data_IF_308797631520
#
_entry.id   IF_308797631520
#
_cell.length_a   1.000
_cell.length_b   1.000
_cell.length_c   1.000
_cell.angle_alpha   90.00
_cell.angle_beta   90.00
_cell.angle_gamma   90.00
#
_symmetry.space_group_name_H-M   'P 1'
#
loop_
_entity.id
_entity.type
_entity.pdbx_description
1 polymer ?
#
# COMPACT_ATOMS: atom_id res chain seq x y z
N UNK A 1 12.23 -6.65 6.54
CA UNK A 1 11.17 -7.01 7.09
C UNK A 1 10.95 -6.46 8.13
N UNK A 2 11.21 -7.15 9.32
CA UNK A 2 10.51 -6.53 10.73
C UNK A 2 11.14 -4.63 10.96
N UNK A 3 12.73 -4.49 10.60
CA UNK A 3 12.77 -3.59 10.61
C UNK A 3 12.00 -2.23 9.91
N UNK A 4 11.50 -2.58 8.73
CA UNK A 4 10.50 -2.14 8.16
C UNK A 4 9.10 -1.78 8.37
N UNK A 5 8.66 -2.89 9.70
CA UNK A 5 7.69 -2.79 10.16
C UNK A 5 7.73 -1.88 11.16
N UNK A 6 8.92 -1.80 11.76
CA UNK A 6 8.90 -0.75 13.14
C UNK A 6 9.02 0.47 12.68
N UNK A 7 9.52 1.02 11.62
CA UNK A 7 10.00 1.89 11.08
C UNK A 7 8.22 2.21 10.25
N UNK A 8 7.48 1.64 9.80
CA UNK A 8 5.89 2.00 9.55
C UNK A 8 5.14 2.38 10.35
N UNK A 9 5.23 1.99 11.53
CA UNK A 9 4.61 2.15 12.72
C UNK A 9 5.04 3.50 13.32
N UNK A 10 5.69 4.06 13.23
CA UNK A 10 6.19 5.10 13.63
C UNK A 10 6.69 7.02 13.25
N UNK A 11 5.95 6.47 11.59
CA UNK A 11 6.45 7.83 10.96
C UNK A 11 5.21 8.31 10.22
N UNK A 12 4.14 8.27 10.53
CA UNK A 12 2.82 8.81 10.18
C UNK A 12 2.51 10.14 11.12
N UNK A 13 2.83 10.85 10.84
CA UNK A 13 2.71 12.86 10.25
C UNK A 13 1.71 12.95 10.04
N UNK A 14 0.87 13.64 11.05
CA UNK A 14 -0.33 14.05 10.66
C UNK A 14 -0.38 15.42 9.52
N UNK A 15 0.56 15.92 8.71
CA UNK A 15 0.83 16.95 7.94
C UNK A 15 0.55 16.53 6.57
N UNK A 16 -0.43 17.59 6.45
CA UNK A 16 -1.04 17.28 4.87
C UNK A 16 -0.07 17.60 3.86
N UNK A 17 0.19 16.36 3.19
CA UNK A 17 0.56 16.20 1.49
C UNK A 17 0.22 16.91 0.74
N UNK A 18 1.47 17.89 -0.38
CA UNK A 18 0.73 18.42 -0.91
C UNK A 18 0.19 17.86 -2.24
N UNK A 19 -0.72 18.07 -3.09
CA UNK A 19 -1.52 17.41 -4.11
C UNK A 19 -0.72 17.62 -5.60
N UNK A 20 -0.42 16.95 -5.56
CA UNK A 20 0.23 16.48 -7.07
C UNK A 20 -0.80 16.04 -8.48
N UNK A 21 -1.32 16.67 -8.83
CA UNK A 21 -2.15 15.85 -10.06
C UNK A 21 -1.34 14.73 -10.65
N UNK A 22 -2.56 13.80 -11.29
CA UNK A 22 -1.56 12.89 -12.12
C UNK A 22 -1.32 12.35 -13.60
N UNK A 23 -0.36 12.16 -13.73
CA UNK A 23 0.17 12.16 -15.10
C UNK A 23 0.04 10.79 -15.35
N UNK A 24 -0.49 10.74 -16.65
CA UNK A 24 -1.04 9.30 -17.24
C UNK A 24 0.15 8.98 -17.57
N UNK A 25 0.43 8.10 -16.96
CA UNK A 25 1.94 6.70 -17.27
C UNK A 25 0.77 5.84 -17.14
N UNK A 26 1.05 5.11 -18.74
CA UNK A 26 0.32 3.57 -18.67
C UNK A 26 1.38 2.68 -17.49
N UNK A 27 0.74 1.75 -17.00
CA UNK A 27 1.98 0.77 -16.29
C UNK A 27 2.03 -0.05 -17.20
N UNK A 28 3.34 -0.39 -17.40
CA UNK A 28 3.70 -1.22 -18.54
C UNK A 28 4.13 -2.95 -18.06
N UNK A 29 3.80 -4.06 -19.06
CA UNK A 29 3.84 -4.87 -17.95
C UNK A 29 2.73 -5.67 -17.54
N UNK A 30 1.44 -6.40 -17.80
CA UNK A 30 0.59 -6.70 -17.23
C UNK A 30 0.76 -7.92 -17.53
N UNK A 31 0.56 -9.07 -16.61
CA UNK A 31 0.57 -10.63 -16.68
C UNK A 31 -0.92 -11.08 -16.73
N UNK A 32 -1.85 -12.12 -17.65
CA UNK A 32 -3.02 -11.97 -17.37
C UNK A 32 -3.22 -13.18 -17.04
N UNK A 33 -4.09 -13.71 -15.96
CA UNK A 33 -4.23 -15.32 -15.03
C UNK A 33 -5.57 -15.23 -15.66
N UNK A 34 -5.98 -16.60 -16.73
CA UNK A 34 -7.15 -16.97 -16.79
C UNK A 34 -7.20 -18.12 -16.28
N UNK A 35 -7.67 -18.22 -14.67
CA UNK A 35 -8.07 -19.35 -14.44
C UNK A 35 -9.38 -19.92 -14.58
N UNK A 36 -9.80 -20.92 -15.03
CA UNK A 36 -11.23 -21.39 -15.59
C UNK A 36 -12.43 -21.38 -14.71
N UNK A 37 -12.23 -21.10 -13.43
CA UNK A 37 -13.31 -21.19 -12.47
C UNK A 37 -13.94 -20.21 -11.48
N UNK A 38 -12.53 -19.12 -11.61
CA UNK A 38 -12.89 -17.72 -11.07
C UNK A 38 -14.02 -16.84 -11.27
N UNK A 39 -14.61 -16.24 -10.45
CA UNK A 39 -15.18 -15.32 -10.54
C UNK A 39 -14.94 -13.88 -11.48
N UNK A 40 -13.35 -13.68 -10.89
CA UNK A 40 -12.77 -12.55 -11.16
C UNK A 40 -11.53 -12.66 -12.68
N UNK A 41 -11.69 -11.87 -13.72
CA UNK A 41 -10.11 -11.80 -14.03
C UNK A 41 -9.67 -10.76 -13.88
N UNK A 42 -8.08 -11.66 -13.79
CA UNK A 42 -7.15 -10.82 -12.78
C UNK A 42 -5.92 -10.39 -13.81
N UNK A 43 -5.17 -9.09 -13.86
CA UNK A 43 -4.14 -9.02 -14.50
C UNK A 43 -3.09 -8.44 -12.89
N UNK A 44 -1.82 -8.74 -13.39
CA UNK A 44 -0.78 -8.18 -12.27
C UNK A 44 0.19 -7.45 -13.10
N UNK A 45 0.90 -6.99 -12.17
CA UNK A 45 2.41 -6.56 -12.89
C UNK A 45 2.82 -5.09 -11.92
N UNK A 46 4.28 -4.79 -12.61
CA UNK A 46 5.01 -3.56 -12.12
C UNK A 46 4.74 -2.84 -12.56
N UNK A 47 3.95 -0.98 -11.50
CA UNK A 47 3.86 0.36 -11.97
C UNK A 47 4.77 1.47 -11.54
N UNK A 48 5.13 2.46 -12.12
CA UNK A 48 5.31 3.24 -11.79
C UNK A 48 4.59 4.47 -10.82
N UNK A 49 5.09 4.47 -9.96
CA UNK A 49 4.29 5.50 -8.55
C UNK A 49 4.64 6.26 -8.29
N UNK A 50 5.32 7.43 -8.79
CA UNK A 50 5.73 8.99 -8.29
C UNK A 50 5.27 9.42 -7.22
N UNK A 51 5.46 9.44 -6.27
CA UNK A 51 5.61 9.81 -4.65
C UNK A 51 6.24 10.71 -4.10
N UNK A 52 5.51 11.88 -3.78
CA UNK A 52 5.91 12.77 -2.47
C UNK A 52 5.80 12.83 -1.21
N UNK A 53 6.30 13.27 -0.26
CA UNK A 53 6.27 13.08 0.85
C UNK A 53 7.41 12.85 1.78
N UNK A 54 7.18 13.48 3.35
CA UNK A 54 8.32 14.27 4.27
C UNK A 54 8.64 12.80 4.76
N UNK A 55 9.92 12.30 4.82
CA UNK A 55 10.80 10.88 5.37
C UNK A 55 10.91 11.56 7.42
N UNK A 56 10.93 11.04 7.58
CA UNK A 56 11.77 10.85 9.14
C UNK A 56 12.85 10.75 8.84
N UNK A 57 14.01 11.46 9.34
CA UNK A 57 15.65 11.66 9.44
C UNK A 57 15.76 11.04 10.75
N UNK A 58 15.69 9.37 11.15
CA UNK A 58 15.93 8.52 12.53
C UNK A 58 17.26 9.20 13.19
N UNK A 59 17.43 9.27 14.25
CA UNK A 59 18.95 9.54 14.92
C UNK A 59 19.43 7.85 15.09
N UNK A 60 19.70 7.41 14.27
CA UNK A 60 20.21 6.14 14.13
C UNK A 60 21.35 5.94 13.76
N UNK A 61 21.89 4.62 13.96
CA UNK A 61 23.22 4.17 13.49
C UNK A 61 22.52 3.10 12.75
N UNK A 62 22.46 2.99 11.57
CA UNK A 62 21.80 1.80 10.47
C UNK A 62 22.48 0.58 10.50
N UNK A 63 22.57 -0.71 10.87
CA UNK A 63 23.40 -1.42 11.08
C UNK A 63 23.48 -2.25 9.84
N UNK A 64 25.46 -2.47 9.73
CA UNK A 64 25.46 -2.57 8.48
C UNK A 64 25.74 -4.57 8.21
N UNK A 65 26.00 -5.16 9.35
CA UNK A 65 26.12 -6.42 9.65
C UNK A 65 24.62 -6.95 10.55
N UNK A 66 25.40 -8.03 10.47
CA UNK A 66 23.77 -8.95 10.79
C UNK A 66 23.91 -8.90 12.70
N UNK A 67 25.07 -9.03 13.27
CA UNK A 67 24.99 -8.91 14.81
C UNK A 67 24.59 -7.46 15.25
N UNK A 68 25.06 -6.39 14.22
CA UNK A 68 24.47 -4.87 14.86
C UNK A 68 23.01 -4.69 14.36
N UNK A 69 22.37 -5.48 13.01
CA UNK A 69 20.96 -5.75 13.15
C UNK A 69 19.95 -6.44 14.19
N UNK A 70 20.53 -7.49 14.92
CA UNK A 70 20.39 -8.71 15.74
C UNK A 70 20.23 -7.66 17.11
N UNK A 71 21.58 -6.35 17.52
CA UNK A 71 21.51 -6.47 18.83
C UNK A 71 20.09 -5.14 18.31
N UNK A 72 19.96 -4.19 17.50
CA UNK A 72 19.31 -3.29 16.94
C UNK A 72 18.41 -3.46 17.33
N UNK A 73 17.63 -4.53 16.59
CA UNK A 73 16.20 -5.18 16.66
C UNK A 73 15.69 -5.59 18.37
N UNK A 74 16.78 -6.20 18.75
CA UNK A 74 16.65 -6.40 20.14
C UNK A 74 16.51 -4.97 21.33
N UNK A 75 17.37 -3.86 20.81
CA UNK A 75 17.12 -2.87 21.68
C UNK A 75 15.70 -2.19 21.34
N UNK A 76 15.17 -2.00 20.09
CA UNK A 76 14.46 -0.99 19.97
C UNK A 76 12.67 -1.71 19.89
N UNK A 77 12.54 -3.18 20.34
CA UNK A 77 11.69 -4.21 20.52
C UNK A 77 11.37 -4.46 21.95
N UNK A 78 12.36 -3.83 22.98
CA UNK A 78 12.55 -4.50 24.10
C UNK A 78 11.42 -3.23 25.03
N UNK A 79 10.71 -3.59 25.38
CA UNK A 79 9.62 -2.67 26.63
C UNK A 79 10.64 -1.47 27.24
N UNK A 80 10.34 -0.09 27.37
CA UNK A 80 10.89 0.72 28.09
C UNK A 80 12.43 1.17 27.55
N UNK A 81 12.25 0.43 25.75
CA UNK A 81 13.44 1.59 25.03
C UNK A 81 12.80 3.28 24.84
N UNK A 82 13.93 3.41 24.27
CA UNK A 82 13.38 5.17 24.39
C UNK A 82 12.88 5.20 22.84
N UNK A 83 12.38 4.12 22.25
CA UNK A 83 12.29 4.26 20.57
C UNK A 83 12.88 4.53 19.96
N UNK A 84 12.32 5.24 18.59
CA UNK A 84 12.63 5.70 17.29
C UNK A 84 13.01 7.24 17.59
N UNK A 85 14.14 8.07 17.93
CA UNK A 85 14.56 9.51 17.82
C UNK A 85 14.49 10.02 16.49
N UNK A 86 13.48 11.05 15.77
CA UNK A 86 13.60 11.72 14.81
C UNK A 86 14.12 13.33 15.15
N UNK A 87 15.43 13.37 14.31
CA UNK A 87 16.01 14.84 14.34
C UNK A 87 15.42 15.57 13.02
N UNK A 88 14.32 15.26 12.97
CA UNK A 88 13.49 16.36 11.62
C UNK A 88 13.13 15.43 10.98
N UNK A 89 12.23 16.14 9.16
CA UNK A 89 11.94 15.54 8.26
C UNK A 89 12.61 15.51 7.13
N UNK A 90 12.81 14.92 6.21
CA UNK A 90 13.06 15.53 4.91
C UNK A 90 12.22 15.24 3.57
N UNK A 91 11.92 16.22 3.21
CA UNK A 91 11.21 16.51 1.62
C UNK A 91 11.46 14.82 0.87
N UNK A 92 11.11 13.56 0.26
CA UNK A 92 11.56 12.92 -0.90
C UNK A 92 10.55 13.26 -2.16
N UNK A 93 11.02 13.20 -3.22
CA UNK A 93 10.42 12.92 -4.58
C UNK A 93 10.75 11.82 -5.05
N UNK A 94 10.65 10.67 -6.05
CA UNK A 94 10.90 10.01 -6.29
C UNK A 94 9.49 8.80 -6.90
N UNK A 95 9.99 7.92 -7.93
CA UNK A 95 8.74 7.21 -8.38
C UNK A 95 10.09 5.98 -7.73
N UNK A 96 8.73 5.11 -7.44
CA UNK A 96 8.52 3.64 -6.43
C UNK A 96 8.23 2.49 -8.22
N UNK A 97 8.46 1.40 -7.90
CA UNK A 97 7.95 0.38 -9.09
C UNK A 97 6.89 -0.35 -7.74
N UNK A 98 5.98 -0.24 -8.08
CA UNK A 98 5.19 -0.73 -7.01
C UNK A 98 4.42 -1.68 -7.53
N UNK A 99 4.34 -2.91 -7.56
CA UNK A 99 3.35 -4.54 -7.63
C UNK A 99 1.86 -4.35 -7.33
N UNK A 100 1.05 -4.58 -8.68
CA UNK A 100 -0.20 -4.44 -8.26
C UNK A 100 -1.21 -5.35 -9.24
N UNK A 101 -1.82 -6.17 -8.83
CA UNK A 101 -2.90 -6.84 -9.14
C UNK A 101 -4.77 -6.20 -8.84
N UNK A 102 -4.47 -6.17 -10.14
CA UNK A 102 -6.53 -5.74 -10.40
C UNK A 102 -7.23 -6.69 -11.09
N UNK A 103 -8.16 -6.82 -10.33
CA UNK A 103 -9.28 -8.05 -10.41
C UNK A 103 -10.69 -7.20 -10.47
N UNK A 104 -11.46 -8.07 -12.07
CA UNK A 104 -12.55 -7.16 -12.61
C UNK A 104 -13.64 -8.64 -12.73
N UNK A 105 -14.70 -8.17 -12.05
CA UNK A 105 -15.74 -9.14 -12.33
C UNK A 105 -15.90 -9.95 -13.83
N UNK A 106 -16.32 -11.33 -13.78
CA UNK A 106 -16.05 -12.08 -15.35
C UNK A 106 -17.72 -11.43 -15.63
N UNK A 107 -18.67 -11.92 -15.20
CA UNK A 107 -19.73 -12.87 -15.12
C UNK A 107 -21.10 -10.99 -14.63
N UNK A 108 -20.65 -10.14 -14.19
CA UNK A 108 -21.54 -8.85 -14.20
C UNK A 108 -21.10 -8.05 -15.21
N UNK A 109 -22.53 -7.37 -15.91
CA UNK A 109 -22.66 -6.76 -17.05
C UNK A 109 -21.59 -5.17 -16.81
N UNK A 110 -20.66 -5.03 -17.37
CA UNK A 110 -19.88 -3.67 -17.72
C UNK A 110 -19.69 -2.56 -16.69
N UNK A 111 -19.96 -2.37 -15.73
CA UNK A 111 -19.98 -0.93 -15.27
C UNK A 111 -20.34 -1.52 -13.04
N UNK A 112 -18.95 -2.41 -13.19
CA UNK A 112 -18.83 -2.43 -11.48
C UNK A 112 -18.50 -0.45 -11.54
N UNK A 113 -19.48 -0.20 -10.45
CA UNK A 113 -19.19 1.37 -10.27
C UNK A 113 -17.97 1.88 -8.88
N UNK A 114 -17.94 0.38 -8.08
CA UNK A 114 -17.37 -0.06 -6.71
C UNK A 114 -16.56 -0.41 -7.13
N UNK A 115 -14.67 0.25 -6.59
CA UNK A 115 -13.52 -0.72 -6.70
C UNK A 115 -12.99 -0.58 -5.33
N UNK A 116 -12.61 -2.22 -4.70
CA UNK A 116 -11.91 -1.82 -3.35
C UNK A 116 -10.34 -2.15 -3.18
N UNK A 117 -9.78 -1.26 -3.24
CA UNK A 117 -8.30 -1.36 -2.79
C UNK A 117 -8.06 -1.69 -1.40
N UNK A 118 -7.07 -2.81 -1.70
CA UNK A 118 -6.78 -3.70 -0.57
C UNK A 118 -5.48 -3.62 0.09
N UNK A 119 -5.29 -3.21 1.12
CA UNK A 119 -4.11 -2.70 2.09
C UNK A 119 -3.46 -4.04 2.98
N UNK A 120 -2.44 -4.99 2.49
CA UNK A 120 -2.62 -5.88 3.38
C UNK A 120 -1.47 -5.44 4.88
N UNK A 121 -1.11 -6.96 5.54
CA UNK A 121 -0.94 -6.45 6.77
C UNK A 121 0.51 -6.38 6.84
N UNK A 122 1.22 -6.29 8.46
CA UNK A 122 2.65 -6.47 8.61
C UNK A 122 3.23 -7.68 7.98
N UNK A 123 4.40 -7.73 7.56
CA UNK A 123 4.65 -9.36 7.44
C UNK A 123 4.27 -10.20 6.22
N UNK A 124 3.27 -9.62 5.73
CA UNK A 124 2.38 -10.48 4.67
C UNK A 124 2.55 -9.39 3.34
N UNK A 125 2.04 -9.67 2.11
CA UNK A 125 1.69 -9.06 1.16
C UNK A 125 0.89 -9.13 0.23
N UNK A 126 0.41 -9.50 -1.33
CA UNK A 126 -0.34 -9.95 -2.31
C UNK A 126 -1.24 -10.78 -1.96
N UNK A 127 0.13 -11.92 -0.95
CA UNK A 127 -0.76 -13.36 -0.63
C UNK A 127 -1.77 -13.27 0.17
N UNK A 128 -1.69 -12.15 1.20
CA UNK A 128 -2.86 -11.86 2.51
C UNK A 128 -4.53 -12.23 1.45
N UNK A 129 -4.16 -12.12 0.41
CA UNK A 129 -5.97 -11.79 -0.16
C UNK A 129 -5.82 -12.64 -0.88
N UNK A 130 -4.67 -13.58 -1.34
CA UNK A 130 -4.96 -15.17 -2.48
C UNK A 130 -5.88 -16.15 -2.16
N UNK A 131 -6.11 -16.87 -3.22
CA UNK A 131 -6.72 -17.93 -3.36
C UNK A 131 -7.17 -19.14 -2.56
N UNK A 132 -8.16 -20.05 -2.47
CA UNK A 132 -8.41 -20.79 -1.31
C UNK A 132 -9.83 -20.14 -0.70
N UNK A 133 -10.03 -19.31 -0.23
CA UNK A 133 -10.79 -18.27 0.21
C UNK A 133 -10.80 -16.83 0.13
N UNK A 134 -10.67 -16.85 -1.36
CA UNK A 134 -10.47 -15.19 -1.56
C UNK A 134 -11.38 -13.72 -1.53
N UNK A 135 -11.22 -13.04 -0.34
CA UNK A 135 -11.56 -12.56 -0.44
C UNK A 135 -12.33 -11.58 -1.75
N UNK A 136 -11.44 -11.31 -2.91
CA UNK A 136 -11.01 -11.26 -3.93
C UNK A 136 -11.96 -11.66 -4.95
N UNK A 137 -12.66 -13.10 -4.44
CA UNK A 137 -13.38 -13.84 -5.19
C UNK A 137 -14.63 -13.94 -4.48
N UNK A 138 -15.25 -13.46 -3.28
CA UNK A 138 -16.56 -12.82 -3.00
C UNK A 138 -16.76 -11.43 -3.09
N UNK A 139 -15.74 -10.19 -3.24
CA UNK A 139 -15.86 -9.06 -3.84
C UNK A 139 -16.40 -9.12 -5.23
N UNK A 140 -15.75 -9.94 -5.94
CA UNK A 140 -16.09 -10.42 -7.36
C UNK A 140 -17.23 -11.00 -7.74
N UNK A 141 -17.37 -11.60 -7.41
CA UNK A 141 -19.13 -12.49 -7.17
C UNK A 141 -20.12 -11.34 -7.28
N UNK A 142 -20.24 -10.61 -6.55
CA UNK A 142 -21.09 -9.34 -6.24
C UNK A 142 -20.66 -8.26 -6.86
N UNK A 143 -19.94 -7.98 -8.03
CA UNK A 143 -19.99 -7.12 -9.22
C UNK A 143 -19.08 -6.12 -8.90
N UNK A 144 -17.99 -6.28 -8.09
CA UNK A 144 -17.04 -5.41 -7.45
C UNK A 144 -15.77 -5.54 -7.68
N UNK A 145 -15.27 -4.69 -8.38
CA UNK A 145 -13.27 -4.45 -8.86
C UNK A 145 -12.70 -4.55 -7.44
N UNK A 146 -11.37 -5.20 -7.47
CA UNK A 146 -10.15 -4.88 -6.83
C UNK A 146 -9.30 -4.36 -7.31
N UNK A 147 -8.12 -3.97 -6.47
CA UNK A 147 -7.04 -3.58 -6.55
C UNK A 147 -6.26 -3.67 -5.34
N UNK A 148 -5.56 -4.92 -5.39
CA UNK A 148 -4.54 -5.18 -4.75
C UNK A 148 -3.00 -4.84 -4.79
N UNK A 149 -2.42 -4.57 -4.15
CA UNK A 149 -1.39 -3.78 -3.91
C UNK A 149 0.14 -4.48 -2.98
N UNK A 150 1.49 -4.76 -3.55
CA UNK A 150 2.44 -4.79 -2.17
C UNK A 150 2.57 -3.24 -2.10
N UNK A 151 2.82 -3.28 -0.94
CA UNK A 151 3.11 -2.28 -0.08
C UNK A 151 4.69 -2.08 -0.71
N UNK A 152 5.01 -0.58 -0.44
CA UNK A 152 6.20 -0.04 -0.57
C UNK A 152 7.39 -0.87 0.15
N UNK A 153 8.61 -1.44 -0.30
CA UNK A 153 9.29 -2.65 0.97
C UNK A 153 9.33 -4.07 0.87
N UNK A 154 8.33 -4.19 0.22
CA UNK A 154 7.47 -5.51 1.25
C UNK A 154 6.94 -6.35 -0.64
N UNK A 155 7.12 -7.50 -0.92
CA UNK A 155 6.79 -8.11 -1.63
C UNK A 155 7.25 -8.34 -2.44
N UNK A 156 6.58 -8.15 -4.25
CA UNK A 156 7.23 -7.93 -5.54
C UNK A 156 7.09 -5.96 -5.59
N UNK A 157 7.08 -5.35 -4.62
CA UNK A 157 7.64 -3.99 -4.76
C UNK A 157 8.78 -3.67 -4.63
N UNK A 158 9.53 -2.82 -5.38
CA UNK A 158 10.30 -2.11 -4.83
C UNK A 158 11.07 -1.81 -3.35
N UNK A 159 11.86 -2.21 -3.09
CA UNK A 159 12.87 -2.15 -1.55
C UNK A 159 14.07 -1.47 -1.51
N UNK A 160 13.25 0.05 -1.03
CA UNK A 160 14.55 1.11 -1.29
C UNK A 160 14.83 1.06 0.66
N UNK A 161 15.95 1.58 1.06
CA UNK A 161 16.15 1.87 2.48
C UNK A 161 14.77 1.54 3.57
N UNK A 162 15.24 0.39 4.32
CA UNK A 162 13.99 0.50 5.08
C UNK A 162 13.32 1.43 6.10
N UNK A 163 14.81 2.25 6.74
CA UNK A 163 14.81 2.60 7.69
C UNK A 163 14.47 4.19 6.95
N UNK A 164 14.45 4.48 5.24
CA UNK A 164 14.91 5.81 5.10
C UNK A 164 13.74 6.29 4.00
N UNK A 165 13.28 5.28 3.60
CA UNK A 165 12.26 5.69 2.26
C UNK A 165 10.75 4.39 2.88
N UNK A 166 10.98 3.89 3.29
CA UNK A 166 9.99 2.26 3.28
C UNK A 166 9.28 3.45 5.11
N UNK A 167 8.29 4.31 4.81
CA UNK A 167 7.90 5.06 6.30
C UNK A 167 6.24 4.80 6.15
N UNK A 168 5.69 5.60 7.11
CA UNK A 168 4.35 5.70 7.07
C UNK A 168 3.66 6.72 6.14
N UNK A 169 4.19 7.83 6.15
CA UNK A 169 3.88 8.87 4.69
C UNK A 169 4.58 8.69 3.43
N UNK A 170 5.36 7.61 3.32
CA UNK A 170 5.74 7.18 2.09
C UNK A 170 4.30 5.86 1.58
N UNK A 171 4.23 5.16 2.64
CA UNK A 171 2.85 3.78 2.42
C UNK A 171 1.19 4.64 2.54
N UNK A 172 1.10 6.07 2.75
CA UNK A 172 0.61 7.09 2.64
C UNK A 172 0.55 7.32 1.03
N UNK A 173 1.53 8.00 0.69
CA UNK A 173 1.54 8.57 -0.59
C UNK A 173 1.59 7.83 -1.47
N UNK A 174 2.03 6.45 -1.46
CA UNK A 174 2.06 5.04 -2.35
C UNK A 174 -0.01 4.99 -2.34
N UNK A 175 -0.26 5.14 -1.64
CA UNK A 175 -1.81 4.32 -1.61
C UNK A 175 -2.78 5.75 -2.22
N UNK A 176 -2.33 6.94 -1.88
CA UNK A 176 -3.24 7.98 -2.10
C UNK A 176 -3.22 8.39 -4.03
N UNK A 177 -2.02 7.58 -4.23
CA UNK A 177 -1.27 7.77 -5.40
C UNK A 177 -2.28 6.65 -6.44
N UNK A 178 -2.17 5.68 -5.91
CA UNK A 178 -2.62 4.30 -6.73
C UNK A 178 -4.34 4.74 -6.24
N UNK A 179 -4.96 5.38 -5.35
CA UNK A 179 -6.63 5.34 -5.57
C UNK A 179 -6.42 6.98 -6.47
N UNK A 180 -5.87 8.02 -6.55
CA UNK A 180 -5.86 8.68 -8.06
C UNK A 180 -5.60 8.11 -9.25
N UNK A 181 -4.98 6.39 -9.81
CA UNK A 181 -4.74 6.44 -11.03
C UNK A 181 -5.96 5.40 -11.01
N UNK A 182 -6.77 4.78 -10.10
CA UNK A 182 -7.98 4.20 -10.21
C UNK A 182 -9.48 5.24 -10.83
N UNK A 183 -9.59 6.24 -9.51
CA UNK A 183 -10.07 7.41 -10.43
C UNK A 183 -9.90 8.38 -11.62
N UNK A 184 -8.98 7.95 -12.17
CA UNK A 184 -8.67 8.20 -13.45
C UNK A 184 -8.69 7.35 -14.66
N UNK A 185 -8.80 6.12 -14.40
CA UNK A 185 -9.33 5.43 -14.91
C UNK A 185 -8.27 4.49 -15.66
N UNK A 186 -6.89 4.78 -15.22
CA UNK A 186 -5.31 4.03 -15.51
C UNK A 186 -5.37 2.72 -15.39
N UNK A 187 -6.80 1.64 -15.37
CA UNK A 187 -6.91 0.44 -15.31
C UNK A 187 -7.55 -0.11 -16.44
N UNK A 188 -8.35 1.08 -17.26
CA UNK A 188 -9.24 0.88 -18.50
C UNK A 188 -10.21 1.46 -17.93
N UNK A 189 -10.95 1.13 -16.76
CA UNK A 189 -12.33 1.42 -16.37
C UNK A 189 -12.00 2.58 -15.08
N UNK A 190 -12.83 3.62 -15.35
CA UNK A 190 -13.00 4.47 -14.22
C UNK A 190 -14.15 4.26 -12.96
N UNK A 191 -12.88 4.50 -11.90
CA UNK A 191 -14.18 4.49 -10.57
C UNK A 191 -14.34 5.84 -10.03
N UNK A 192 -15.89 5.86 -10.08
CA UNK A 192 -16.73 6.37 -9.12
C UNK A 192 -16.68 6.37 -7.46
N UNK A 193 -16.48 5.24 -7.35
CA UNK A 193 -16.73 4.78 -5.68
C UNK A 193 -15.53 4.03 -5.49
N UNK A 194 -14.56 4.19 -4.42
CA UNK A 194 -13.63 3.29 -3.99
C UNK A 194 -13.71 3.25 -2.51
N UNK A 195 -13.57 2.13 -2.57
CA UNK A 195 -13.74 1.66 -0.64
C UNK A 195 -12.32 1.16 -0.63
N UNK A 196 -11.23 1.91 0.82
CA UNK A 196 -10.71 0.97 1.38
C UNK A 196 -9.98 0.30 2.07
N UNK A 197 -10.25 -1.04 2.22
CA UNK A 197 -9.89 -2.58 2.88
C UNK A 197 -8.59 -2.42 3.58
N UNK A 198 -8.66 -2.59 4.60
CA UNK A 198 -7.36 -2.83 5.83
C UNK A 198 -7.06 -3.92 6.76
N UNK A 199 -6.22 -4.60 6.53
CA UNK A 199 -5.80 -5.38 7.13
C UNK A 199 -4.89 -5.35 8.53
N UNK A 200 -4.91 -5.78 9.71
CA UNK A 200 -3.35 -4.98 10.65
C UNK A 200 -2.98 -3.72 10.32
N UNK A 201 -1.62 -3.95 10.12
CA UNK A 201 -1.02 -2.68 10.00
C UNK A 201 -1.89 -1.68 8.74
N UNK A 202 -1.83 -2.62 7.52
CA UNK A 202 -2.95 -1.92 6.07
C UNK A 202 -4.04 -1.49 7.01
N UNK A 203 -4.61 -1.97 7.72
CA UNK A 203 -5.84 -0.75 8.34
C UNK A 203 -5.14 0.63 8.95
N UNK A 204 -4.33 0.70 9.61
CA UNK A 204 -3.62 1.75 10.53
C UNK A 204 -3.17 3.04 8.81
N UNK A 205 -2.55 2.01 7.99
CA UNK A 205 -2.36 3.09 6.39
C UNK A 205 -3.71 2.97 5.80
N UNK A 206 -4.61 2.00 5.73
CA UNK A 206 -6.02 2.82 5.37
C UNK A 206 -7.02 3.87 6.20
N UNK A 207 -6.66 3.77 7.52
CA UNK A 207 -7.68 4.95 8.18
C UNK A 207 -6.15 6.26 7.81
N UNK A 208 -5.02 6.39 8.08
CA UNK A 208 -3.99 7.43 8.43
C UNK A 208 -4.44 8.42 6.70
N UNK A 209 -4.89 7.29 5.59
CA UNK A 209 -5.04 8.14 4.41
C UNK A 209 -6.54 9.07 4.35
N UNK A 210 -7.39 8.08 5.53
CA UNK A 210 -9.13 9.26 5.45
C UNK A 210 -8.31 10.43 6.23
N UNK A 211 -7.59 10.75 7.24
CA UNK A 211 -7.25 11.66 7.59
C UNK A 211 -6.26 12.92 6.91
N UNK A 212 -4.99 12.43 6.03
CA UNK A 212 -4.68 13.03 4.74
C UNK A 212 -5.08 13.68 3.81
N UNK A 213 -6.01 12.58 2.83
CA UNK A 213 -7.17 13.05 2.25
C UNK A 213 -8.08 12.06 2.01
N UNK A 214 -9.37 13.21 2.86
CA UNK A 214 -10.43 12.74 2.99
C UNK A 214 -11.50 12.26 1.90
N UNK A 215 -11.35 12.38 0.29
CA UNK A 215 -11.54 12.35 -0.98
C UNK A 215 -11.21 11.33 -1.52
N UNK A 216 -10.11 10.89 -1.11
CA UNK A 216 -9.86 9.46 -1.62
C UNK A 216 -10.90 8.25 -1.36
N UNK A 217 -11.59 7.99 -0.47
CA UNK A 217 -12.40 7.29 -0.23
C UNK A 217 -13.65 7.47 0.69
N UNK A 218 -15.10 6.47 -0.06
CA UNK A 218 -16.15 6.58 0.23
C UNK A 218 -16.41 6.50 1.62
N UNK A 219 -15.64 5.07 1.62
CA UNK A 219 -15.93 4.35 2.75
C UNK A 219 -14.75 3.68 2.81
N UNK A 220 -14.35 3.13 4.26
CA UNK A 220 -12.98 1.99 4.90
C UNK A 220 -13.84 0.84 5.99
N UNK A 221 -13.13 -0.36 5.59
CA UNK A 221 -13.27 -1.71 6.19
C UNK A 221 -11.62 -1.56 6.80
N UNK A 222 -11.84 -1.89 8.51
CA UNK A 222 -10.43 -1.82 9.10
C UNK A 222 -10.87 -3.67 9.62
N UNK A 223 -9.99 -4.15 9.27
CA UNK A 223 -9.61 -5.52 9.63
C UNK A 223 -8.52 -5.65 10.69
N UNK A 224 -8.62 -6.52 11.34
CA UNK A 224 -7.51 -6.91 12.76
C UNK A 224 -6.97 -5.79 13.30
N UNK A 225 -7.92 -4.68 13.36
CA UNK A 225 -7.49 -3.12 13.94
C UNK A 225 -7.89 -2.89 15.64
N UNK A 226 -6.39 -2.25 16.03
CA UNK A 226 -6.49 -1.71 17.38
C UNK A 226 -5.81 -0.91 18.05
#
# INVERSE_FOLDING_TARGET
>A
MLVSLLAAFLGANLARSAYLPPRPSRIPSMAHQRAAMHPASRVSGLGDVPIVFDAQQWDIDVPTDQLGLTDFIFTYTTLGSDGFKSNGTKRISKTYEIWVKYCVPRFTASNSTVLQVLTHGGILDHRDFAQGYSYVDSVSSQGMATLNYDRLGIGQSEHPGPLLEVQGDAAIAVLHRLVGLVRAGSFGTRYTKVVGIGHSLGSKVTESIVSHHPGDFEATALTSYA
#
